data_IF_311224865388
#
_entry.id   IF_311224865388
#
_cell.length_a   1.000
_cell.length_b   1.000
_cell.length_c   1.000
_cell.angle_alpha   90.00
_cell.angle_beta   90.00
_cell.angle_gamma   90.00
#
_symmetry.space_group_name_H-M   'P 1'
#
loop_
_entity.id
_entity.type
_entity.pdbx_description
1 polymer ?
#
# COMPACT_ATOMS: atom_id res chain seq x y z
N UNK A 1 -2.29 -14.49 -17.48
CA UNK A 1 -1.28 -12.78 -16.62
C UNK A 1 -1.34 -13.06 -15.47
N UNK A 2 0.19 -12.72 -14.77
CA UNK A 2 0.38 -12.69 -13.32
C UNK A 2 -0.52 -11.35 -13.04
N UNK A 3 -1.53 -11.03 -12.32
CA UNK A 3 -1.38 -9.85 -11.86
C UNK A 3 -1.09 -9.77 -10.62
N UNK A 4 -0.31 -8.38 -10.72
CA UNK A 4 0.93 -7.80 -9.00
C UNK A 4 -0.12 -7.28 -8.50
N UNK A 5 -0.09 -8.03 -7.24
CA UNK A 5 -1.07 -7.41 -5.84
C UNK A 5 0.22 -6.48 -5.06
N UNK A 6 1.03 -6.69 -5.31
CA UNK A 6 2.28 -6.28 -4.48
C UNK A 6 1.77 -5.05 -3.93
N UNK A 7 1.45 -3.80 -5.41
CA UNK A 7 0.89 -3.12 -4.91
C UNK A 7 -0.29 -2.31 -4.17
N UNK A 8 -1.34 -3.21 -4.21
CA UNK A 8 -2.59 -3.03 -3.06
C UNK A 8 -2.22 -3.83 -2.14
N UNK A 9 -0.81 -4.23 -1.42
CA UNK A 9 -0.75 -4.89 -0.44
C UNK A 9 0.26 -3.17 0.53
N UNK A 10 0.53 -2.79 -0.31
CA UNK A 10 1.52 -1.70 -0.03
C UNK A 10 0.74 -0.55 0.60
N UNK A 11 -0.17 -0.25 -0.66
CA UNK A 11 -1.44 1.00 -0.25
C UNK A 11 -2.55 0.14 0.94
N UNK A 12 -2.40 -1.21 0.94
CA UNK A 12 -3.53 -1.90 1.99
C UNK A 12 -2.66 -1.68 3.80
N UNK A 13 -1.25 -2.02 3.42
CA UNK A 13 -0.68 -1.71 4.54
C UNK A 13 -0.60 0.08 4.98
N UNK A 14 -0.32 0.53 4.13
CA UNK A 14 -0.41 1.80 4.28
C UNK A 14 -1.31 3.01 4.90
N UNK A 15 -2.77 2.33 4.75
CA UNK A 15 -3.94 2.78 5.30
C UNK A 15 -3.89 2.71 7.03
N UNK A 16 -3.03 1.49 7.63
CA UNK A 16 -2.56 1.85 9.20
C UNK A 16 -1.99 3.08 9.61
N UNK A 17 -1.29 3.55 8.61
CA UNK A 17 -0.64 4.67 8.95
C UNK A 17 -1.61 6.28 9.65
N UNK A 18 -3.28 5.86 8.55
CA UNK A 18 -4.11 7.26 8.83
C UNK A 18 -5.07 6.70 10.04
N UNK A 19 -5.78 7.90 10.95
CA UNK A 19 -6.08 7.59 12.20
C UNK A 19 -7.51 7.08 11.92
N UNK A 20 -8.23 6.32 12.82
CA UNK A 20 -9.09 5.30 13.19
C UNK A 20 -10.29 6.31 12.67
N UNK A 21 -10.45 7.69 12.64
CA UNK A 21 -11.18 8.60 12.40
C UNK A 21 -11.42 9.67 11.13
N UNK A 22 -10.60 9.20 10.57
CA UNK A 22 -10.27 9.69 9.70
C UNK A 22 -11.08 8.59 8.37
N UNK A 23 -11.94 8.77 7.50
CA UNK A 23 -13.18 8.17 6.84
C UNK A 23 -12.66 8.55 5.18
N UNK A 24 -11.77 9.87 4.63
CA UNK A 24 -11.00 10.05 3.06
C UNK A 24 -9.70 10.98 3.85
N UNK A 25 -8.72 10.08 3.25
CA UNK A 25 -7.63 10.25 2.88
C UNK A 25 -6.79 10.16 1.34
N UNK A 26 -5.82 10.98 1.32
CA UNK A 26 -4.94 10.51 0.04
C UNK A 26 -3.78 10.27 0.22
N UNK A 27 -3.14 9.66 -0.87
CA UNK A 27 -1.89 9.21 -0.66
C UNK A 27 -1.20 9.38 -2.15
N UNK A 28 0.21 10.30 -2.00
CA UNK A 28 0.59 10.57 -2.96
C UNK A 28 2.19 9.79 -3.22
N UNK A 29 1.86 8.82 -4.35
CA UNK A 29 3.77 8.36 -4.76
C UNK A 29 4.51 8.89 -5.42
N UNK A 30 5.62 9.05 -5.05
CA UNK A 30 6.71 9.66 -5.71
C UNK A 30 7.51 8.42 -6.20
N UNK A 31 7.37 8.35 -7.51
CA UNK A 31 8.71 7.03 -7.98
C UNK A 31 9.85 8.10 -8.41
N UNK A 32 9.88 9.24 -9.02
CA UNK A 32 10.77 10.06 -9.25
C UNK A 32 10.62 11.61 -9.06
N UNK A 33 11.32 12.65 -9.47
CA UNK A 33 11.20 13.80 -9.14
C UNK A 33 10.15 14.48 -10.17
N UNK A 34 9.97 14.16 -11.28
CA UNK A 34 8.84 14.38 -12.12
C UNK A 34 7.51 13.96 -12.05
N UNK A 35 7.47 12.55 -11.66
CA UNK A 35 6.06 11.31 -11.38
C UNK A 35 5.51 11.21 -10.28
N UNK A 36 4.58 11.94 -9.61
CA UNK A 36 4.12 12.37 -9.17
C UNK A 36 2.50 11.24 -9.12
N UNK A 37 2.04 10.03 -8.84
CA UNK A 37 1.18 9.11 -8.92
C UNK A 37 -0.18 9.29 -7.33
N UNK A 38 -1.34 10.57 -7.90
CA UNK A 38 -1.89 10.40 -6.38
C UNK A 38 -3.48 9.26 -6.05
N UNK A 39 -3.59 9.10 -5.37
CA UNK A 39 -4.82 7.92 -5.12
C UNK A 39 -5.66 8.66 -3.73
N UNK A 40 -6.84 8.53 -3.77
CA UNK A 40 -8.24 8.70 -3.07
C UNK A 40 -8.37 7.64 -2.57
N UNK A 41 -8.56 7.92 -0.94
CA UNK A 41 -9.32 6.44 -0.74
C UNK A 41 -10.49 7.00 0.46
N UNK A 42 -11.41 6.10 0.23
CA UNK A 42 -12.48 6.77 1.20
C UNK A 42 -12.57 5.42 2.28
N UNK A 43 -13.09 5.55 3.26
CA UNK A 43 -13.43 4.21 4.19
C UNK A 43 -15.06 4.25 4.53
N UNK A 44 -15.29 2.97 4.32
CA UNK A 44 -17.25 2.41 4.24
C UNK A 44 -17.29 1.15 4.63
N UNK A 45 -17.73 1.02 6.10
CA UNK A 45 -17.76 -0.21 6.44
C UNK A 45 -16.59 -1.13 6.67
N UNK A 46 -15.78 -0.51 6.99
CA UNK A 46 -14.71 -1.31 7.19
C UNK A 46 -13.95 -1.73 5.52
N UNK A 47 -14.26 -1.13 4.99
CA UNK A 47 -13.65 -1.37 2.98
C UNK A 47 -12.98 -0.02 2.97
N UNK A 48 -12.04 -0.26 1.96
CA UNK A 48 -11.52 0.51 1.36
C UNK A 48 -11.44 0.93 -0.16
N UNK A 49 -12.57 2.09 -0.40
CA UNK A 49 -12.28 2.38 -1.86
C UNK A 49 -10.96 3.25 -2.29
N UNK A 50 -10.22 2.71 -2.93
CA UNK A 50 -9.02 3.09 -3.90
C UNK A 50 -8.92 3.94 -5.14
N UNK A 51 -9.33 5.13 -5.77
CA UNK A 51 -9.17 5.61 -6.96
C UNK A 51 -8.20 6.44 -6.74
N UNK A 52 -7.51 6.29 -8.09
CA UNK A 52 -6.49 7.10 -9.00
C UNK A 52 -6.84 8.65 -8.85
N UNK A 53 -6.67 9.60 -8.61
CA UNK A 53 -6.97 11.12 -8.98
C UNK A 53 -6.96 11.48 -10.70
N UNK A 54 -6.34 10.61 -10.98
CA UNK A 54 -6.64 10.97 -12.89
C UNK A 54 -7.36 9.98 -13.51
N UNK A 55 -8.50 9.17 -13.02
CA UNK A 55 -9.02 8.27 -13.27
C UNK A 55 -10.13 7.66 -12.19
N UNK A 56 -11.01 8.67 -12.11
CA UNK A 56 -12.19 8.85 -10.83
C UNK A 56 -12.78 7.75 -10.95
N UNK A 57 -13.29 7.08 -12.53
CA UNK A 57 -13.77 5.70 -12.73
C UNK A 57 -12.88 4.52 -12.91
N UNK A 58 -11.72 4.28 -12.20
CA UNK A 58 -11.29 3.65 -12.22
C UNK A 58 -11.09 2.78 -10.42
N UNK A 59 -11.76 2.50 -9.98
CA UNK A 59 -11.81 2.11 -8.38
C UNK A 59 -11.69 0.78 -8.21
N UNK A 60 -10.88 0.07 -7.12
CA UNK A 60 -10.68 -0.89 -6.68
C UNK A 60 -10.69 -1.04 -4.80
N UNK A 61 -12.01 -1.90 -4.57
CA UNK A 61 -11.76 -2.27 -3.05
C UNK A 61 -11.43 -3.36 -2.39
N UNK A 62 -10.96 -2.66 -1.17
CA UNK A 62 -9.90 -3.39 -0.68
C UNK A 62 -10.70 -3.78 0.98
N UNK A 63 -10.44 -5.03 1.88
CA UNK A 63 -11.02 -5.06 3.34
C UNK A 63 -10.24 -6.36 3.53
N UNK A 64 -9.65 -6.78 4.57
CA UNK A 64 -9.39 -8.07 4.87
C UNK A 64 -10.48 -8.97 6.07
N UNK A 65 -10.28 -9.73 5.49
CA UNK A 65 -11.35 -11.54 5.39
C UNK A 65 -10.50 -11.69 6.95
N UNK A 66 -11.72 -12.70 7.41
CA UNK A 66 -11.29 -13.55 9.10
C UNK A 66 -10.05 -14.28 9.11
N UNK A 67 -9.69 -14.88 7.61
CA UNK A 67 -8.40 -15.57 7.57
C UNK A 67 -6.86 -14.59 7.18
N UNK A 68 -7.25 -13.36 7.21
CA UNK A 68 -6.64 -12.48 7.16
C UNK A 68 -5.73 -12.11 5.36
N UNK A 69 -6.57 -12.43 4.69
CA UNK A 69 -6.45 -12.22 3.65
C UNK A 69 -7.20 -10.89 3.10
N UNK A 70 -5.86 -10.21 2.16
CA UNK A 70 -6.19 -9.00 1.18
C UNK A 70 -7.39 -9.35 0.43
N UNK A 71 -8.42 -9.22 0.54
CA UNK A 71 -9.22 -9.01 -0.81
C UNK A 71 -9.52 -7.55 -1.42
N UNK A 72 -9.37 -7.82 -2.61
CA UNK A 72 -9.32 -7.16 -3.72
C UNK A 72 -10.50 -7.34 -4.82
N UNK A 73 -11.20 -6.43 -5.07
CA UNK A 73 -12.30 -6.03 -5.70
C UNK A 73 -12.01 -5.35 -6.85
N UNK A 74 -11.97 -5.48 -8.41
CA UNK A 74 -11.43 -3.92 -8.91
C UNK A 74 -13.13 -4.07 -9.67
N UNK A 75 -13.02 -2.77 -10.10
CA UNK A 75 -14.29 -2.09 -10.93
C UNK A 75 -14.91 -3.01 -12.01
N UNK A 76 -13.82 -3.48 -13.14
CA UNK A 76 -14.06 -4.18 -14.20
C UNK A 76 -14.60 -5.42 -14.04
N UNK A 77 -14.20 -6.49 -12.80
CA UNK A 77 -14.67 -7.54 -12.27
C UNK A 77 -15.16 -7.60 -11.03
N UNK A 78 -16.63 -6.84 -10.70
CA UNK A 78 -17.01 -6.18 -9.61
C UNK A 78 -17.65 -8.07 -9.14
N UNK A 79 -17.60 -8.68 -9.63
CA UNK A 79 -18.04 -10.15 -9.58
C UNK A 79 -17.07 -11.06 -8.83
N UNK A 80 -15.92 -10.81 -9.10
CA UNK A 80 -14.83 -11.46 -8.47
C UNK A 80 -13.58 -10.73 -7.34
N UNK A 81 -13.94 -11.51 -6.59
CA UNK A 81 -12.68 -11.22 -5.02
C UNK A 81 -11.58 -12.44 -5.66
N UNK A 82 -10.65 -11.34 -5.64
CA UNK A 82 -8.84 -11.86 -5.34
C UNK A 82 -8.39 -11.53 -3.97
N UNK A 83 -7.80 -12.76 -3.59
CA UNK A 83 -7.86 -12.49 -2.37
C UNK A 83 -6.02 -13.05 -2.43
N UNK A 84 -5.79 -12.36 -1.41
CA UNK A 84 -3.90 -12.87 -1.01
C UNK A 84 -3.99 -12.68 0.28
N UNK A 85 -2.95 -13.87 0.68
CA UNK A 85 -2.93 -13.95 1.93
C UNK A 85 -1.94 -12.77 2.75
N UNK A 86 -2.35 -12.02 3.71
CA UNK A 86 -1.16 -11.00 4.50
C UNK A 86 0.19 -11.57 5.02
N UNK A 87 0.07 -12.87 5.72
CA UNK A 87 0.93 -13.17 6.50
C UNK A 87 2.14 -13.60 5.64
N UNK A 88 1.66 -14.10 4.37
CA UNK A 88 2.92 -14.39 3.12
C UNK A 88 3.47 -12.94 2.92
N UNK A 89 2.89 -11.80 2.84
CA UNK A 89 3.66 -10.54 2.34
C UNK A 89 4.24 -9.43 3.57
N UNK A 90 3.21 -9.51 4.34
CA UNK A 90 3.88 -8.60 5.67
C UNK A 90 4.65 -9.48 6.76
N UNK A 91 5.75 -9.19 6.72
CA UNK A 91 6.72 -9.41 8.26
C UNK A 91 6.01 -8.68 9.33
N UNK A 92 5.30 -9.00 9.93
CA UNK A 92 4.75 -8.76 11.45
C UNK A 92 6.15 -8.33 12.24
N UNK A 93 6.38 -7.29 12.58
CA UNK A 93 6.52 -7.04 13.83
C UNK A 93 5.57 -6.20 14.30
N UNK A 94 5.26 -7.07 15.77
CA UNK A 94 3.94 -5.73 16.34
C UNK A 94 4.78 -4.09 16.37
N UNK A 95 3.55 -3.80 15.86
CA UNK A 95 3.89 -2.02 15.69
C UNK A 95 2.72 -0.92 16.46
N UNK A 96 2.46 -0.66 17.46
CA UNK A 96 1.72 -0.04 18.33
C UNK A 96 1.85 1.38 18.03
N UNK A 97 2.78 1.89 17.12
CA UNK A 97 3.09 3.10 16.60
C UNK A 97 3.32 3.68 15.51
N UNK A 98 2.19 2.91 14.69
CA UNK A 98 2.25 3.43 13.33
C UNK A 98 2.51 4.85 13.08
N UNK A 99 1.79 5.71 13.59
CA UNK A 99 2.01 7.28 13.07
C UNK A 99 3.43 7.71 13.29
N UNK A 100 4.62 6.53 14.20
CA UNK A 100 5.64 7.01 13.80
C UNK A 100 6.83 6.47 13.02
N UNK A 101 6.01 5.74 12.09
CA UNK A 101 6.58 5.11 10.68
C UNK A 101 7.35 6.19 10.22
N UNK A 102 8.68 5.66 9.76
CA UNK A 102 9.43 6.65 8.87
C UNK A 102 9.79 6.09 7.52
N UNK A 103 9.94 4.72 7.44
CA UNK A 103 10.20 3.95 6.00
C UNK A 103 9.28 2.90 6.38
N UNK A 104 8.80 2.08 5.07
CA UNK A 104 8.84 0.73 4.78
C UNK A 104 10.12 0.35 3.78
N UNK A 105 10.13 -0.84 4.13
CA UNK A 105 11.34 -1.83 3.21
C UNK A 105 10.69 -2.95 2.87
N UNK A 106 10.99 -2.79 1.39
CA UNK A 106 10.57 -4.05 0.47
C UNK A 106 11.16 -4.83 -0.08
N UNK A 107 10.77 -6.25 0.05
CA UNK A 107 11.80 -7.29 0.05
C UNK A 107 11.39 -8.58 -0.91
N UNK A 108 11.98 -8.72 -2.24
CA UNK A 108 11.46 -9.57 -3.02
C UNK A 108 11.50 -10.78 -2.08
N UNK A 109 10.32 -11.52 -2.42
CA UNK A 109 10.05 -13.15 -1.90
C UNK A 109 11.08 -14.07 -1.94
N UNK A 110 11.36 -13.85 -3.64
CA UNK A 110 12.83 -14.91 -3.83
C UNK A 110 13.78 -14.62 -2.99
N UNK A 111 14.15 -13.42 -2.51
CA UNK A 111 15.16 -12.99 -2.03
C UNK A 111 16.01 -12.07 -3.31
N UNK A 112 15.50 -12.03 -4.86
CA UNK A 112 16.66 -11.54 -5.62
C UNK A 112 16.32 -10.05 -5.77
N UNK A 113 17.56 -9.88 -6.00
CA UNK A 113 17.44 -8.37 -5.62
C UNK A 113 17.70 -6.96 -4.57
N UNK A 114 18.45 -5.84 -4.10
CA UNK A 114 18.64 -5.45 -2.88
C UNK A 114 16.94 -4.99 -2.29
N UNK A 115 16.87 -4.56 -0.91
CA UNK A 115 15.81 -3.84 -0.55
C UNK A 115 15.38 -2.75 -1.28
N UNK A 116 14.30 -2.42 -1.50
CA UNK A 116 13.73 -0.91 -1.66
C UNK A 116 13.21 -0.28 -0.60
N UNK A 117 13.58 0.97 -0.24
CA UNK A 117 13.13 2.06 0.34
C UNK A 117 11.92 2.38 0.27
N UNK A 118 10.88 2.82 0.95
CA UNK A 118 9.71 3.67 0.94
C UNK A 118 9.94 4.99 2.03
N UNK A 119 10.51 6.09 1.89
CA UNK A 119 10.59 7.11 3.17
C UNK A 119 8.94 7.30 2.66
N UNK A 120 8.79 7.69 4.02
CA UNK A 120 6.83 8.09 4.70
C UNK A 120 7.25 9.39 4.63
N UNK A 121 6.63 10.74 4.39
CA UNK A 121 5.90 11.44 4.77
C UNK A 121 4.72 12.16 4.97
N UNK A 122 4.09 12.37 6.52
CA UNK A 122 2.99 12.93 6.73
C UNK A 122 2.68 14.14 6.29
N UNK A 123 2.00 14.59 5.53
CA UNK A 123 1.43 16.07 5.25
C UNK A 123 -0.01 16.28 6.23
N UNK A 124 0.10 16.68 7.69
CA UNK A 124 -1.43 16.66 7.98
C UNK A 124 -1.71 15.59 7.83
N UNK A 125 -3.15 15.50 8.49
CA UNK A 125 -3.79 14.66 9.27
C UNK A 125 -4.53 13.58 7.78
N UNK A 126 -4.14 14.09 6.82
CA UNK A 126 -5.57 13.01 5.84
C UNK A 126 -4.53 13.03 4.15
N UNK A 127 -2.84 13.26 4.80
CA UNK A 127 -2.13 13.05 3.31
C UNK A 127 -0.72 12.34 4.02
N UNK A 128 -0.71 11.36 3.20
CA UNK A 128 0.82 10.90 3.00
C UNK A 128 1.32 10.95 2.12
N UNK A 129 2.43 10.73 1.34
CA UNK A 129 3.59 10.92 0.90
C UNK A 129 4.34 10.27 0.78
N UNK A 130 4.96 8.81 -0.42
CA UNK A 130 6.24 7.99 -0.37
C UNK A 130 6.69 8.27 -1.67
N UNK A 131 8.35 8.17 -0.70
CA UNK A 131 9.33 8.19 -2.10
C UNK A 131 10.21 7.35 -2.09
N UNK A 132 10.20 6.90 -2.77
CA UNK A 132 11.36 5.81 -3.37
C UNK A 132 12.46 6.69 -3.10
N UNK A 133 13.01 5.57 -2.20
CA UNK A 133 14.67 5.91 -2.38
C UNK A 133 15.28 4.32 -2.76
N UNK A 134 16.09 4.44 -3.79
CA UNK A 134 16.74 3.17 -4.41
C UNK A 134 17.07 3.28 -5.72
N UNK A 135 17.28 2.45 -6.69
CA UNK A 135 17.57 2.19 -7.88
C UNK A 135 16.37 2.48 -8.55
N UNK A 136 15.89 3.37 -9.50
CA UNK A 136 14.98 3.46 -10.41
C UNK A 136 14.56 2.59 -11.08
N UNK A 137 12.92 1.99 -10.85
CA UNK A 137 12.52 1.09 -11.81
C UNK A 137 12.49 -0.50 -10.98
N UNK A 138 12.38 -0.96 -10.17
CA UNK A 138 12.57 -2.07 -9.73
C UNK A 138 11.39 -2.34 -9.31
N UNK A 139 10.31 -1.81 -9.11
CA UNK A 139 8.62 -2.00 -8.36
C UNK A 139 8.03 -3.32 -9.04
N UNK A 140 7.95 -2.87 -10.32
CA UNK A 140 7.59 -4.07 -11.23
C UNK A 140 8.19 -5.25 -11.20
N UNK A 141 9.05 -5.14 -10.95
CA UNK A 141 9.68 -6.53 -10.76
C UNK A 141 9.30 -7.88 -9.32
N UNK A 142 8.84 -7.16 -8.80
CA UNK A 142 8.45 -7.67 -7.41
C UNK A 142 7.12 -8.81 -7.82
N UNK A 143 7.17 -9.84 -8.06
CA UNK A 143 6.09 -11.00 -7.85
C UNK A 143 5.55 -11.57 -6.94
N UNK A 144 5.78 -11.05 -5.97
CA UNK A 144 5.66 -10.78 -4.43
C UNK A 144 6.53 -10.21 -3.33
N UNK A 145 6.05 -9.70 -2.26
CA UNK A 145 6.87 -8.57 -1.52
C UNK A 145 6.56 -9.46 -0.40
N UNK A 146 7.60 -9.02 1.02
CA UNK A 146 7.95 -9.30 1.98
C UNK A 146 8.27 -7.41 2.39
N UNK A 147 7.31 -6.99 3.50
CA UNK A 147 6.63 -5.51 3.65
C UNK A 147 7.45 -5.60 5.25
N UNK A 148 8.22 -4.31 5.52
CA UNK A 148 8.82 -4.28 6.82
C UNK A 148 8.93 -2.83 7.27
N UNK A 149 9.12 -2.59 8.27
CA UNK A 149 9.15 -0.89 8.31
C UNK A 149 10.16 -0.45 9.37
N UNK A 150 10.00 0.44 9.87
CA UNK A 150 10.78 1.13 11.24
C UNK A 150 10.40 2.36 11.30
N UNK A 151 10.41 2.46 13.00
CA UNK A 151 9.66 3.99 13.51
C UNK A 151 10.96 4.82 14.29
N UNK A 152 10.77 6.06 13.90
CA UNK A 152 11.43 6.82 15.55
C UNK A 152 11.25 6.71 16.65
N UNK A 153 12.62 6.46 17.42
CA UNK A 153 12.67 5.99 18.72
C UNK A 153 11.72 7.12 19.44
#
# INVERSE_FOLDING_TARGET
MVINYSFFIIFYTMTNLVPADVQHFQMAWQSSTVRTMRINFEKTDGRWKMTPSRAEDDYVILWTDKKNNLCIQMKESEEQVHKVSLDEHIGKKEHKKWHKLTYFELKNLDNKGGPVRLDITERGKNFVQLKVKGQKGELQKFQGIKLTWKSKK
#
